data_IF_670723554791
#
_entry.id   IF_670723554791
#
_cell.length_a   1.000
_cell.length_b   1.000
_cell.length_c   1.000
_cell.angle_alpha   90.00
_cell.angle_beta   90.00
_cell.angle_gamma   90.00
#
_symmetry.space_group_name_H-M   'P 1'
#
loop_
_entity.id
_entity.type
_entity.pdbx_description
1 polymer ?
#
# COMPACT_ATOMS: atom_id res chain seq x y z
N UNK A 1 -3.98 -4.05 0.03
CA UNK A 1 -2.86 -5.06 -0.32
C UNK A 1 -1.27 -4.64 -0.31
N UNK A 2 -1.08 -3.28 0.07
CA UNK A 2 0.11 -3.08 0.54
C UNK A 2 0.72 -3.78 1.82
N UNK A 3 -0.09 -3.35 3.23
CA UNK A 3 -0.05 -3.79 3.72
C UNK A 3 0.40 -5.93 3.99
N UNK A 4 -0.37 -5.98 3.02
CA UNK A 4 -0.49 -7.99 2.82
C UNK A 4 0.57 -8.00 2.23
N UNK A 5 0.93 -7.44 1.17
CA UNK A 5 2.89 -7.30 0.91
C UNK A 5 3.69 -7.33 1.54
N UNK A 6 3.49 -6.05 2.26
CA UNK A 6 4.54 -5.74 2.61
C UNK A 6 4.86 -6.90 3.84
N UNK A 7 4.34 -7.32 4.43
CA UNK A 7 4.21 -8.42 5.93
C UNK A 7 4.16 -9.85 5.27
N UNK A 8 3.64 -10.20 4.39
CA UNK A 8 3.58 -11.57 3.66
C UNK A 8 4.96 -11.68 2.80
N UNK A 9 6.10 -10.76 2.31
CA UNK A 9 7.13 -10.90 1.71
C UNK A 9 8.12 -10.06 2.55
N UNK A 10 8.49 -9.74 3.80
CA UNK A 10 8.56 -8.98 4.57
C UNK A 10 10.24 -9.24 4.20
N UNK A 11 11.15 -10.14 3.32
CA UNK A 11 12.72 -10.33 3.41
C UNK A 11 12.93 -9.68 2.06
N UNK A 12 11.60 -9.45 0.81
CA UNK A 12 11.66 -8.59 -0.30
C UNK A 12 11.62 -7.27 -0.39
N UNK A 13 10.48 -6.91 0.25
CA UNK A 13 9.76 -5.83 0.50
C UNK A 13 10.68 -5.01 1.66
N UNK A 14 11.16 -3.75 1.64
CA UNK A 14 11.87 -2.90 2.93
C UNK A 14 11.17 -1.71 2.94
N UNK A 15 9.74 -2.05 2.69
CA UNK A 15 8.90 -0.32 3.23
C UNK A 15 7.78 -0.51 2.67
N UNK A 16 6.55 0.05 2.96
CA UNK A 16 4.93 0.72 2.92
C UNK A 16 4.88 1.83 2.94
N UNK A 17 4.02 2.01 1.95
CA UNK A 17 3.11 3.14 1.30
C UNK A 17 1.80 3.27 1.84
N UNK A 18 0.64 3.18 3.04
CA UNK A 18 -0.83 2.85 2.98
C UNK A 18 -1.49 4.20 2.87
N UNK A 19 -2.60 4.10 1.81
CA UNK A 19 -3.42 5.59 2.16
C UNK A 19 -4.55 5.08 1.86
N UNK A 20 -5.28 5.37 3.04
CA UNK A 20 -6.47 5.10 3.32
C UNK A 20 -6.72 3.49 3.34
N UNK A 21 -5.98 2.93 3.77
CA UNK A 21 -6.07 1.31 3.94
C UNK A 21 -5.91 1.26 5.26
N UNK A 22 -6.77 -0.28 5.17
CA UNK A 22 -6.98 -0.60 6.63
C UNK A 22 -5.73 -1.73 7.13
N UNK A 23 -5.67 -1.48 8.18
CA UNK A 23 -4.50 -3.19 8.61
C UNK A 23 -4.42 -4.38 8.24
N UNK A 24 -3.33 -4.74 8.10
CA UNK A 24 -3.17 -6.29 7.62
C UNK A 24 -4.35 -7.45 8.25
N UNK A 25 -4.77 -7.93 7.55
CA UNK A 25 -6.23 -8.83 7.82
C UNK A 25 -7.06 -8.46 8.51
N UNK A 26 -7.45 -6.81 8.22
CA UNK A 26 -8.86 -6.17 8.50
C UNK A 26 -9.69 -7.14 7.59
N UNK A 27 -10.87 -7.86 7.75
CA UNK A 27 -12.09 -8.02 7.08
C UNK A 27 -11.56 -9.95 7.16
N UNK A 28 -10.11 -10.22 7.47
CA UNK A 28 -10.48 -11.87 8.05
C UNK A 28 -11.25 -12.16 9.36
N UNK A 29 -11.37 -13.69 9.69
CA UNK A 29 -11.71 -14.16 10.73
C UNK A 29 -12.98 -13.30 11.53
N UNK A 30 -13.83 -13.08 10.74
CA UNK A 30 -15.37 -12.89 11.36
C UNK A 30 -15.46 -11.04 11.57
N UNK A 31 -14.05 -10.61 11.18
CA UNK A 31 -14.92 -9.29 10.62
C UNK A 31 -15.09 -8.73 9.20
N UNK A 32 -16.11 -8.17 9.06
CA UNK A 32 -16.32 -7.35 7.47
C UNK A 32 -15.80 -6.56 7.41
N UNK A 33 -15.77 -6.23 6.03
CA UNK A 33 -15.30 -5.57 4.93
C UNK A 33 -15.94 -4.42 5.68
N UNK A 34 -17.78 -4.16 6.21
CA UNK A 34 -17.97 -2.86 6.61
C UNK A 34 -17.33 -2.09 7.70
N UNK A 35 -16.97 -3.14 8.65
CA UNK A 35 -15.73 -2.93 9.83
C UNK A 35 -15.05 -2.18 9.56
N UNK A 36 -14.17 -2.69 8.38
CA UNK A 36 -13.01 -2.00 8.35
C UNK A 36 -12.59 -1.21 7.34
N UNK A 37 -14.05 -1.08 6.84
CA UNK A 37 -13.84 0.48 6.07
C UNK A 37 -14.40 1.54 6.94
N UNK A 38 -15.50 1.58 7.46
CA UNK A 38 -16.52 2.29 8.33
C UNK A 38 -17.13 2.02 9.38
N UNK A 39 -16.53 0.80 10.50
CA UNK A 39 -16.37 1.09 11.64
C UNK A 39 -15.87 1.39 12.38
N UNK A 40 -16.44 1.51 13.65
CA UNK A 40 -15.20 2.00 15.10
C UNK A 40 -13.95 1.14 15.24
N UNK A 41 -13.04 1.79 14.98
CA UNK A 41 -11.75 1.56 15.32
C UNK A 41 -11.53 0.72 16.46
N UNK A 42 -12.32 1.51 17.77
CA UNK A 42 -12.27 0.67 19.06
C UNK A 42 -12.94 -0.89 18.83
N UNK A 43 -13.74 -1.48 17.97
CA UNK A 43 -13.84 -2.88 17.81
C UNK A 43 -12.55 -3.93 17.14
N UNK A 44 -11.79 -2.97 16.34
CA UNK A 44 -10.53 -3.72 15.76
C UNK A 44 -9.36 -3.83 16.34
N UNK A 45 -9.05 -4.78 17.05
CA UNK A 45 -7.84 -5.28 18.05
C UNK A 45 -6.85 -5.49 17.39
N UNK A 46 -5.58 -4.35 17.29
CA UNK A 46 -4.19 -4.56 16.86
C UNK A 46 -3.54 -5.43 17.39
N UNK A 47 -3.85 -5.90 18.74
CA UNK A 47 -3.39 -6.97 19.24
C UNK A 47 -3.65 -8.27 18.82
N UNK A 48 -4.91 -8.58 18.42
CA UNK A 48 -5.39 -9.65 17.34
C UNK A 48 -4.84 -9.69 16.20
N UNK A 49 -4.45 -8.45 15.20
CA UNK A 49 -4.21 -8.49 13.99
C UNK A 49 -2.57 -8.68 14.33
N UNK A 50 -1.55 -8.72 15.37
CA UNK A 50 -0.21 -8.67 15.37
C UNK A 50 -0.28 -10.38 16.32
N UNK A 51 -1.06 -10.62 16.73
CA UNK A 51 -1.09 -12.07 17.01
C UNK A 51 -1.59 -13.47 15.72
N UNK A 52 -2.03 -12.17 14.83
CA UNK A 52 -2.57 -13.09 13.50
C UNK A 52 -1.14 -13.58 12.38
N UNK A 53 -0.57 -12.03 12.82
CA UNK A 53 0.53 -12.28 12.02
C UNK A 53 1.69 -13.10 12.27
N UNK A 54 1.99 -13.42 13.71
CA UNK A 54 2.72 -14.56 14.81
C UNK A 54 2.19 -15.48 14.26
N UNK A 55 0.63 -16.11 14.11
CA UNK A 55 0.00 -17.69 13.40
C UNK A 55 0.55 -17.49 12.08
N UNK A 56 0.42 -16.80 11.08
CA UNK A 56 0.56 -17.25 9.69
C UNK A 56 1.87 -16.88 9.68
N UNK A 57 2.72 -16.45 10.51
CA UNK A 57 4.29 -16.76 10.53
C UNK A 57 4.50 -18.39 11.09
N UNK A 58 4.01 -18.86 11.86
CA UNK A 58 4.06 -19.63 12.76
C UNK A 58 3.75 -21.39 11.67
N UNK A 59 3.02 -20.71 10.35
CA UNK A 59 2.33 -21.85 9.29
C UNK A 59 2.97 -21.70 8.11
N UNK A 60 4.16 -20.72 8.19
CA UNK A 60 5.13 -20.68 6.94
C UNK A 60 4.50 -19.89 5.72
N UNK A 61 3.24 -19.21 5.94
CA UNK A 61 2.24 -18.31 4.99
C UNK A 61 2.89 -16.86 4.85
N UNK A 62 3.58 -16.26 5.28
CA UNK A 62 4.25 -15.18 5.64
C UNK A 62 5.63 -15.37 6.32
N UNK A 63 6.85 -13.82 5.53
CA UNK A 63 7.97 -14.33 5.80
C UNK A 63 7.84 -13.72 7.83
N UNK A 64 9.18 -13.74 8.10
CA UNK A 64 9.16 -13.40 9.79
C UNK A 64 9.21 -11.97 9.58
N UNK A 65 8.39 -11.83 10.64
CA UNK A 65 8.15 -10.03 11.04
C UNK A 65 9.39 -9.21 11.85
N UNK A 66 10.62 -10.09 12.26
CA UNK A 66 11.61 -9.39 12.50
C UNK A 66 12.13 -8.78 11.07
N UNK A 67 11.83 -8.60 9.68
CA UNK A 67 12.34 -8.52 8.57
C UNK A 67 11.89 -6.96 8.82
N UNK A 68 10.82 -6.76 9.03
CA UNK A 68 10.07 -5.39 9.26
C UNK A 68 10.77 -4.33 10.45
N UNK A 69 11.39 -4.74 11.10
CA UNK A 69 11.88 -4.18 12.07
C UNK A 69 13.09 -3.02 11.60
N UNK A 70 12.87 -1.16 12.09
CA UNK A 70 13.57 -0.41 10.90
C UNK A 70 12.98 0.11 9.53
N UNK A 71 12.01 -0.86 9.33
CA UNK A 71 11.47 -1.01 7.33
C UNK A 71 10.57 0.69 7.58
N UNK A 72 10.78 1.23 6.60
CA UNK A 72 10.27 3.21 6.37
C UNK A 72 8.67 2.58 6.07
N UNK A 73 7.41 2.96 6.84
CA UNK A 73 6.58 2.98 6.87
C UNK A 73 5.31 4.15 6.49
N UNK A 74 4.96 4.33 5.78
CA UNK A 74 4.11 5.84 5.54
C UNK A 74 3.07 5.90 5.99
N UNK A 75 1.98 6.35 6.60
CA UNK A 75 0.35 6.05 6.63
C UNK A 75 -0.33 7.21 6.33
N UNK A 76 -1.08 7.56 5.01
CA UNK A 76 -2.09 8.29 4.98
C UNK A 76 -3.38 8.29 5.26
N UNK A 77 -4.05 8.98 5.86
CA UNK A 77 -5.33 9.13 6.15
C UNK A 77 -6.11 10.65 5.68
N UNK A 78 -6.82 11.25 5.50
CA UNK A 78 -7.24 12.41 5.39
C UNK A 78 -8.88 12.83 6.02
N UNK A 79 -9.18 13.75 7.08
CA UNK A 79 -9.98 13.89 7.97
C UNK A 79 -11.37 13.88 7.13
N UNK A 80 -11.45 13.99 5.59
CA UNK A 80 -13.09 14.13 5.22
C UNK A 80 -13.08 12.71 4.72
N UNK A 81 -12.70 11.98 4.97
CA UNK A 81 -12.53 10.48 4.26
C UNK A 81 -13.60 9.74 4.67
N UNK A 82 -15.08 9.33 4.16
CA UNK A 82 -15.68 8.61 4.52
C UNK A 82 -16.28 7.63 3.76
N UNK A 83 -15.44 7.16 2.93
CA UNK A 83 -14.98 5.69 2.10
C UNK A 83 -13.86 4.62 3.34
N UNK A 84 -13.28 5.14 3.80
CA UNK A 84 -12.27 4.73 4.45
C UNK A 84 -11.62 5.20 5.58
N UNK A 85 -12.54 5.21 6.93
CA UNK A 85 -13.01 6.30 7.78
C UNK A 85 -11.27 6.21 8.48
N UNK A 86 -10.78 7.15 8.79
CA UNK A 86 -9.67 8.04 9.48
C UNK A 86 -9.24 6.83 10.44
N UNK A 87 -10.33 7.00 11.59
CA UNK A 87 -9.86 5.67 12.71
C UNK A 87 -9.52 4.76 12.49
N UNK A 88 -9.81 3.35 11.45
CA UNK A 88 -9.60 2.28 10.82
C UNK A 88 -7.85 2.42 10.43
N UNK A 89 -8.19 3.35 9.62
CA UNK A 89 -6.77 3.84 8.75
C UNK A 89 -5.14 3.94 9.63
N UNK A 90 -5.68 4.31 10.51
CA UNK A 90 -4.88 5.20 12.07
C UNK A 90 -4.40 4.15 12.93
N UNK A 91 -4.85 3.00 13.03
CA UNK A 91 -4.47 1.47 13.08
C UNK A 91 -3.19 0.74 12.49
N UNK A 92 -2.83 1.23 11.39
CA UNK A 92 -1.70 1.07 11.24
C UNK A 92 -0.16 1.44 11.50
N UNK A 93 -0.65 3.09 12.24
CA UNK A 93 0.65 3.61 12.76
C UNK A 93 1.00 2.33 14.12
N UNK A 94 -0.40 1.85 14.76
CA UNK A 94 -0.12 1.35 16.36
C UNK A 94 0.59 0.02 15.69
N UNK A 95 -0.26 -0.51 14.92
CA UNK A 95 0.14 -2.06 14.01
C UNK A 95 1.56 -2.19 13.57
N UNK A 96 1.97 -1.28 12.95
CA UNK A 96 3.79 -0.97 12.34
C UNK A 96 4.68 -0.81 13.88
N UNK A 97 4.23 0.03 14.22
CA UNK A 97 4.88 0.61 15.51
C UNK A 97 5.33 -0.53 16.58
N UNK A 98 4.59 -1.83 16.52
CA UNK A 98 4.45 -2.99 17.19
C UNK A 98 5.45 -3.92 16.56
N UNK A 99 5.85 -3.76 15.20
CA UNK A 99 6.60 -4.82 14.38
C UNK A 99 8.19 -4.03 14.57
N UNK A 100 8.36 -2.77 15.23
CA UNK A 100 9.76 -1.90 14.67
C UNK A 100 9.77 -1.42 13.75
N UNK A 101 8.59 -1.01 12.84
CA UNK A 101 8.73 0.04 12.01
C UNK A 101 9.29 1.67 12.31
N UNK A 102 9.51 2.18 11.19
CA UNK A 102 9.84 3.76 11.27
C UNK A 102 8.54 4.23 10.80
N UNK A 103 7.85 4.48 11.20
CA UNK A 103 6.59 4.72 10.80
C UNK A 103 6.13 6.54 10.64
N UNK A 104 6.12 7.11 9.13
CA UNK A 104 5.77 8.55 9.63
C UNK A 104 4.09 8.55 9.09
N UNK A 105 3.66 9.55 9.58
CA UNK A 105 1.99 9.57 9.17
C UNK A 105 2.12 10.94 8.74
N UNK A 106 0.49 11.42 7.77
CA UNK A 106 0.12 12.00 7.48
C UNK A 106 -1.75 12.38 7.97
N UNK A 107 -2.47 12.73 8.78
CA UNK A 107 -3.96 12.99 9.41
C UNK A 107 -4.53 13.95 9.96
N UNK A 108 -3.69 15.08 9.04
CA UNK A 108 -3.99 16.34 9.23
C UNK A 108 -4.68 16.84 7.85
N UNK A 109 -4.41 16.21 6.90
CA UNK A 109 -5.00 16.82 5.66
C UNK A 109 -6.03 17.21 5.67
N UNK A 110 -7.14 17.73 4.99
CA UNK A 110 -8.60 17.98 4.82
C UNK A 110 -8.82 17.57 3.67
N UNK A 111 -8.66 16.51 3.22
CA UNK A 111 -8.80 15.49 1.72
C UNK A 111 -9.70 14.11 2.13
N UNK A 112 -10.85 14.22 0.95
CA UNK A 112 -11.61 12.90 1.22
C UNK A 112 -10.68 11.84 0.66
N UNK A 113 -11.56 10.42 0.53
CA UNK A 113 -10.90 9.45 -0.10
C UNK A 113 -10.76 9.76 -1.51
N UNK A 114 -9.45 9.47 -2.29
CA UNK A 114 -9.07 9.75 -3.44
C UNK A 114 -6.88 9.83 -2.66
N UNK A 115 -6.12 10.02 -3.87
CA UNK A 115 -5.03 9.85 -3.61
C UNK A 115 -4.55 11.80 -3.96
N UNK A 116 -4.09 12.57 -3.24
CA UNK A 116 -3.68 13.60 -2.98
C UNK A 116 -2.12 13.43 -3.94
N UNK A 117 -2.35 14.80 -4.53
CA UNK A 117 -1.44 15.58 -5.76
C UNK A 117 -1.70 16.90 -5.53
N UNK A 118 -0.51 17.48 -6.06
CA UNK A 118 -0.17 18.72 -6.15
C UNK A 118 -1.09 19.60 -7.10
N UNK A 119 -0.81 19.08 -8.04
CA UNK A 119 -1.95 20.15 -9.19
C UNK A 119 -3.02 19.42 -10.36
N UNK A 120 -3.32 18.20 -9.83
CA UNK A 120 -4.44 17.20 -10.66
C UNK A 120 -5.36 16.94 -9.94
N UNK A 121 -6.72 16.58 -10.75
CA UNK A 121 -8.20 16.03 -9.80
C UNK A 121 -8.75 16.75 -9.28
N UNK A 122 -10.09 16.49 -8.77
CA UNK A 122 -11.05 17.23 -8.31
C UNK A 122 -10.77 18.08 -6.69
N UNK A 123 -11.52 18.66 -6.21
CA UNK A 123 -10.81 19.64 -5.11
C UNK A 123 -10.60 18.82 -3.61
N UNK A 124 -9.61 18.89 -3.13
CA UNK A 124 -9.35 17.92 -1.95
C UNK A 124 -10.17 17.36 -0.88
N UNK A 125 -11.50 17.62 -0.58
CA UNK A 125 -12.61 18.08 -0.04
C UNK A 125 -13.44 17.45 -0.74
N UNK A 126 -13.28 16.64 -2.06
CA UNK A 126 -14.87 16.32 -2.52
C UNK A 126 -14.05 14.28 -2.69
N UNK A 127 -15.18 13.89 -2.61
CA UNK A 127 -15.19 12.51 -3.41
C UNK A 127 -15.24 12.56 -4.72
N UNK A 128 -14.08 12.58 -5.56
CA UNK A 128 -13.55 12.25 -7.10
C UNK A 128 -13.77 10.78 -7.38
N UNK A 129 -15.01 10.25 -7.71
CA UNK A 129 -15.33 9.17 -8.01
C UNK A 129 -14.87 8.74 -9.40
N UNK A 130 -14.52 9.52 -10.18
CA UNK A 130 -14.29 9.24 -11.81
C UNK A 130 -12.79 8.42 -11.65
N UNK A 131 -11.91 8.90 -10.78
CA UNK A 131 -10.44 8.68 -11.09
C UNK A 131 -9.78 8.64 -9.90
N UNK A 132 -10.07 8.93 -8.75
CA UNK A 132 -9.77 9.13 -7.01
C UNK A 132 -8.62 9.89 -6.88
N UNK A 133 -8.85 10.81 -8.22
CA UNK A 133 -7.23 11.53 -7.30
C UNK A 133 -7.98 13.07 -7.42
N UNK A 134 -6.99 13.64 -6.96
CA UNK A 134 -7.26 15.12 -6.03
C UNK A 134 -6.62 15.84 -6.07
N UNK A 135 -6.71 16.93 -6.64
CA UNK A 135 -5.71 18.58 -6.04
C UNK A 135 -5.66 18.66 -4.58
N UNK A 136 -4.69 18.46 -3.67
CA UNK A 136 -4.88 18.79 -2.63
C UNK A 136 -3.38 19.92 -2.16
N UNK A 137 -2.99 20.38 -3.06
CA UNK A 137 -1.93 21.61 -2.94
C UNK A 137 -0.74 20.29 -2.09
N UNK A 138 -0.61 19.17 -2.37
CA UNK A 138 0.17 18.05 -1.90
C UNK A 138 0.55 16.89 -2.62
N UNK A 139 1.66 17.09 -2.61
CA UNK A 139 2.11 15.77 -3.51
C UNK A 139 2.70 14.59 -2.48
N UNK A 140 1.30 13.83 -2.18
CA UNK A 140 1.27 12.79 -1.53
C UNK A 140 2.38 11.59 -2.01
N UNK A 141 3.06 11.39 -3.05
CA UNK A 141 3.57 10.46 -3.87
C UNK A 141 5.10 11.12 -3.41
N UNK A 142 5.76 12.01 -3.44
CA UNK A 142 6.66 12.62 -3.36
C UNK A 142 6.88 12.43 -1.68
N UNK A 143 5.78 13.28 -0.54
CA UNK A 143 6.05 12.88 0.64
C UNK A 143 6.32 11.33 1.23
N UNK A 144 5.58 10.30 0.39
CA UNK A 144 5.70 9.15 0.90
C UNK A 144 6.98 8.67 0.32
N UNK A 145 7.33 8.26 -1.18
CA UNK A 145 8.58 7.83 -1.74
C UNK A 145 9.77 8.56 -0.77
N UNK A 146 9.78 9.87 -0.75
CA UNK A 146 11.02 10.51 0.15
C UNK A 146 11.55 9.95 1.60
N UNK A 147 10.51 9.73 1.88
CA UNK A 147 10.40 8.71 3.38
C UNK A 147 10.94 7.40 3.25
N UNK A 148 10.30 6.36 2.81
CA UNK A 148 10.38 5.18 2.21
C UNK A 148 11.95 5.14 1.85
N UNK A 149 12.20 6.19 1.12
CA UNK A 149 13.89 5.77 0.44
C UNK A 149 14.80 6.91 1.51
N UNK A 150 14.53 6.73 2.62
CA UNK A 150 15.51 7.43 4.02
C UNK A 150 15.20 9.10 3.77
N UNK A 151 14.27 9.39 3.20
CA UNK A 151 14.15 11.17 3.71
C UNK A 151 15.20 12.21 2.69
N UNK A 152 16.08 11.54 1.49
CA UNK A 152 16.74 12.58 1.00
C UNK A 152 16.90 12.67 -0.44
N UNK A 153 15.38 12.78 -1.09
CA UNK A 153 15.06 12.83 -2.51
C UNK A 153 15.01 14.39 -2.94
N UNK A 154 14.94 14.92 -4.18
CA UNK A 154 14.44 16.05 -4.19
C UNK A 154 12.97 16.21 -4.18
N UNK A 155 12.49 17.20 -3.86
CA UNK A 155 11.03 17.90 -4.27
C UNK A 155 11.23 18.00 -5.74
N UNK A 156 10.06 17.02 -7.12
CA UNK A 156 10.32 18.20 -7.70
C UNK A 156 9.52 19.72 -7.76
N UNK A 157 9.83 21.22 -8.34
CA UNK A 157 9.29 21.99 -8.70
C UNK A 157 7.79 21.71 -8.58
N UNK A 158 6.83 22.49 -8.14
CA UNK A 158 5.48 22.60 -8.26
C UNK A 158 4.97 23.17 -10.14
N UNK A 159 4.54 22.41 -10.26
CA UNK A 159 4.02 22.14 -11.40
C UNK A 159 5.27 22.13 -12.75
N UNK A 160 6.09 21.40 -12.64
CA UNK A 160 7.21 20.46 -12.58
C UNK A 160 6.50 20.13 -14.32
N UNK A 161 7.64 20.47 -15.50
CA UNK A 161 7.42 20.18 -16.91
C UNK A 161 8.19 19.47 -16.95
N UNK A 162 9.41 18.87 -16.09
CA UNK A 162 10.21 18.11 -16.78
C UNK A 162 9.80 17.23 -17.23
N UNK A 163 10.31 16.49 -18.64
CA UNK A 163 9.60 15.96 -19.99
C UNK A 163 9.93 14.54 -19.08
N UNK A 164 8.81 13.53 -18.49
CA UNK A 164 8.81 12.09 -18.61
C UNK A 164 10.25 11.28 -19.51
N UNK A 165 11.26 11.98 -19.18
CA UNK A 165 12.29 11.02 -20.06
C UNK A 165 12.69 9.75 -20.03
N UNK A 166 11.25 9.05 -19.46
CA UNK A 166 11.39 7.74 -19.71
C UNK A 166 10.45 7.11 -20.48
N UNK A 167 10.13 5.64 -20.05
CA UNK A 167 9.14 5.37 -20.74
C UNK A 167 8.12 4.27 -20.13
N UNK A 168 6.66 4.35 -20.50
CA UNK A 168 5.39 3.38 -19.93
C UNK A 168 5.87 2.09 -20.28
N UNK A 169 6.46 0.87 -19.91
CA UNK A 169 6.19 -0.46 -20.63
C UNK A 169 5.44 -1.25 -20.08
N UNK A 170 4.56 -1.32 -21.38
CA UNK A 170 3.52 -2.49 -21.15
C UNK A 170 3.68 -4.32 -21.32
N UNK A 171 3.76 -4.91 -19.55
CA UNK A 171 3.73 -6.09 -20.33
C UNK A 171 2.32 -6.82 -19.93
N UNK A 172 2.36 -8.45 -20.07
CA UNK A 172 1.78 -9.23 -19.57
C UNK A 172 1.42 -10.15 -18.70
N UNK A 173 0.88 -9.54 -16.88
CA UNK A 173 0.73 -10.36 -16.17
C UNK A 173 0.65 -12.00 -15.85
N UNK A 174 0.63 -12.57 -17.49
CA UNK A 174 -0.11 -14.06 -17.53
C UNK A 174 1.46 -14.86 -17.72
N UNK A 175 2.34 -13.83 -17.78
CA UNK A 175 3.93 -14.61 -17.98
C UNK A 175 4.12 -14.98 -16.37
N UNK A 176 3.72 -14.18 -15.09
CA UNK A 176 4.58 -14.37 -13.78
C UNK A 176 3.03 -15.02 -12.85
N UNK A 177 2.15 -15.57 -13.42
CA UNK A 177 0.69 -16.53 -12.80
C UNK A 177 0.87 -17.95 -12.72
N UNK A 178 2.27 -18.15 -12.98
CA UNK A 178 1.78 -19.85 -13.01
C UNK A 178 2.48 -20.15 -11.90
N UNK A 179 1.46 -20.47 -10.89
CA UNK A 179 1.20 -20.91 -9.44
C UNK A 179 1.47 -22.48 -9.42
N UNK A 180 2.74 -23.61 -8.95
CA UNK A 180 2.57 -24.64 -9.34
C UNK A 180 1.51 -25.18 -7.83
N UNK A 181 0.72 -26.05 -8.36
CA UNK A 181 -0.65 -26.69 -7.40
C UNK A 181 -0.36 -26.66 -5.94
N UNK A 182 1.13 -27.05 -5.49
CA UNK A 182 1.32 -27.22 -4.10
C UNK A 182 1.31 -26.12 -2.80
N UNK A 183 1.23 -25.02 -3.49
CA UNK A 183 0.79 -23.96 -2.01
C UNK A 183 -0.87 -23.75 -2.56
N UNK A 184 -1.48 -24.53 -3.12
CA UNK A 184 -2.81 -23.91 -2.70
C UNK A 184 -3.57 -25.11 -1.52
N UNK A 185 -3.46 -24.61 -0.39
CA UNK A 185 -4.05 -25.23 0.55
C UNK A 185 -5.35 -24.62 0.97
N UNK A 186 -5.90 -23.69 -0.08
CA UNK A 186 -7.03 -23.01 -0.03
C UNK A 186 -7.62 -22.73 -1.37
N UNK A 187 -7.64 -23.49 -2.21
CA UNK A 187 -8.33 -23.76 -3.69
C UNK A 187 -9.51 -23.13 -3.94
N UNK A 188 -9.98 -21.95 -2.82
CA UNK A 188 -11.08 -20.68 -2.97
C UNK A 188 -9.82 -19.40 -3.46
N UNK A 189 -8.78 -19.32 -3.16
CA UNK A 189 -7.85 -18.33 -3.10
C UNK A 189 -7.63 -18.49 -4.90
N UNK A 190 -7.32 -19.32 -5.41
CA UNK A 190 -6.40 -19.47 -6.65
C UNK A 190 -7.42 -19.03 -7.71
N UNK A 191 -8.37 -19.57 -8.32
CA UNK A 191 -9.74 -19.26 -8.79
C UNK A 191 -10.42 -17.59 -8.99
N UNK A 192 -9.88 -17.11 -7.65
CA UNK A 192 -10.13 -15.39 -7.51
C UNK A 192 -9.25 -14.83 -8.10
N UNK A 193 -8.36 -14.64 -8.01
CA UNK A 193 -7.06 -13.81 -8.34
C UNK A 193 -6.63 -13.49 -9.79
N UNK A 194 -6.58 -14.60 -10.25
CA UNK A 194 -6.78 -15.06 -11.91
C UNK A 194 -7.79 -14.22 -12.50
N UNK A 195 -8.99 -14.20 -12.45
CA UNK A 195 -10.18 -14.12 -12.81
C UNK A 195 -10.54 -12.53 -12.79
N UNK A 196 -10.12 -11.46 -11.90
CA UNK A 196 -9.99 -10.23 -11.60
C UNK A 196 -8.42 -9.35 -11.88
N UNK A 197 -7.37 -9.77 -11.82
CA UNK A 197 -6.19 -9.17 -12.19
C UNK A 197 -6.37 -9.20 -13.87
N UNK A 198 -6.11 -7.93 -14.67
CA UNK A 198 -6.21 -7.34 -15.57
C UNK A 198 -4.44 -7.92 -16.23
N UNK A 199 -4.73 -8.69 -17.72
CA UNK A 199 -3.52 -9.46 -18.04
C UNK A 199 -2.37 -8.31 -18.28
N UNK A 200 -2.94 -6.94 -18.60
CA UNK A 200 -1.98 -5.86 -19.16
C UNK A 200 -1.67 -4.93 -17.98
N UNK A 201 -0.07 -4.77 -17.39
CA UNK A 201 0.21 -3.80 -16.45
C UNK A 201 1.87 -3.40 -17.36
N UNK A 202 1.64 -1.98 -16.25
CA UNK A 202 2.54 -0.54 -16.55
C UNK A 202 3.47 -0.50 -15.72
N UNK A 203 4.93 -0.25 -15.92
CA UNK A 203 5.99 -0.16 -15.68
C UNK A 203 6.33 1.43 -16.30
N UNK A 204 6.47 2.22 -15.15
CA UNK A 204 7.35 3.61 -15.66
C UNK A 204 8.73 3.10 -15.63
N UNK A 205 9.80 3.31 -16.51
CA UNK A 205 11.04 3.29 -16.19
C UNK A 205 12.35 4.32 -16.91
N UNK A 206 12.46 5.37 -15.78
CA UNK A 206 13.33 6.41 -15.94
C UNK A 206 14.48 6.09 -17.27
N UNK A 207 15.08 7.14 -18.10
CA UNK A 207 15.86 6.89 -19.22
C UNK A 207 16.94 6.23 -18.98
N UNK A 208 17.32 6.72 -17.82
CA UNK A 208 19.10 6.22 -16.92
C UNK A 208 18.60 5.20 -16.37
N UNK A 209 17.36 4.05 -16.14
CA UNK A 209 17.29 3.21 -15.40
C UNK A 209 17.97 2.05 -15.97
N UNK A 210 19.15 1.78 -15.32
CA UNK A 210 19.96 0.55 -15.82
C UNK A 210 19.64 -0.40 -15.04
N UNK A 211 18.92 -1.90 -15.79
CA UNK A 211 18.55 -2.81 -15.33
C UNK A 211 19.42 -4.06 -14.85
N UNK A 212 19.10 -4.91 -14.39
CA UNK A 212 20.13 -6.01 -13.54
C UNK A 212 20.58 -6.80 -14.17
N UNK A 213 21.87 -7.43 -14.86
CA UNK A 213 21.96 -8.13 -15.85
C UNK A 213 21.84 -9.60 -15.66
N UNK A 214 21.76 -9.51 -14.19
CA UNK A 214 21.10 -10.97 -13.59
C UNK A 214 20.00 -11.12 -13.50
N UNK A 215 19.00 -11.82 -14.67
CA UNK A 215 17.65 -11.92 -14.58
C UNK A 215 17.11 -11.88 -13.81
N UNK A 216 16.04 -11.40 -13.56
CA UNK A 216 14.55 -11.64 -13.57
C UNK A 216 13.60 -11.23 -14.12
N UNK A 217 13.28 -11.17 -15.58
CA UNK A 217 12.06 -11.12 -16.42
C UNK A 217 11.60 -12.59 -16.91
#
# INVERSE_FOLDING_TARGET
>A
MATQLHIGFSKDISGCGILAGPPFYCGGSGMTTALCMTGPASLISVTVLEQKIKYYRLLDKIDDPVNIEGDPVYVFSGIYDKVAYPGVVKLNEQLYSRLGAMVKTNFDMPAHHGFPTENFGAKCSTLNTANYINNCNFNLAYDMLNHLSGGNLTKPPVNSKTPLVGQMLMFDQNAFMNFPLSLAAEENAKLSMSEWIKNSMYLYTPEDWDWPTSGLF
#
